data_IF_052645257376
#
_entry.id   IF_052645257376
#
_cell.length_a   1.000
_cell.length_b   1.000
_cell.length_c   1.000
_cell.angle_alpha   90.00
_cell.angle_beta   90.00
_cell.angle_gamma   90.00
#
_symmetry.space_group_name_H-M   'P 1'
#
loop_
_entity.id
_entity.type
_entity.pdbx_description
1 polymer ?
#
# COMPACT_ATOMS: atom_id res chain seq x y z
N UNK A 1 28.11 -3.37 59.18
CA UNK A 1 27.46 -3.86 58.01
C UNK A 1 26.99 -3.48 57.09
N UNK A 2 27.77 -2.75 56.04
CA UNK A 2 26.99 -1.88 54.97
C UNK A 2 25.86 -2.22 54.67
N UNK A 3 25.03 -1.27 53.90
CA UNK A 3 24.82 -0.94 52.56
C UNK A 3 25.03 0.17 51.87
N UNK A 4 26.21 0.77 51.15
CA UNK A 4 26.16 0.77 49.86
C UNK A 4 24.89 0.40 48.91
N UNK A 5 25.19 1.51 48.05
CA UNK A 5 24.79 1.94 47.06
C UNK A 5 23.62 1.47 46.11
N UNK A 6 22.44 2.36 46.48
CA UNK A 6 21.28 1.93 45.92
C UNK A 6 20.51 3.53 45.51
N UNK A 7 20.80 4.61 44.60
CA UNK A 7 19.89 5.22 43.58
C UNK A 7 20.81 6.21 42.61
N UNK A 8 21.56 5.22 41.86
CA UNK A 8 22.08 5.52 40.57
C UNK A 8 21.43 4.86 39.21
N UNK A 9 20.35 4.51 39.08
CA UNK A 9 19.71 3.85 38.20
C UNK A 9 18.27 4.88 37.42
N UNK A 10 18.33 5.80 37.65
CA UNK A 10 17.33 6.52 37.17
C UNK A 10 17.44 7.93 36.06
N UNK A 11 18.80 7.99 35.20
CA UNK A 11 18.74 8.53 34.24
C UNK A 11 19.17 8.29 33.17
N UNK A 12 19.47 6.74 33.10
CA UNK A 12 19.48 5.71 31.67
C UNK A 12 18.37 5.35 30.79
N UNK A 13 17.02 5.85 31.01
CA UNK A 13 16.21 5.70 30.06
C UNK A 13 15.91 6.89 29.32
N UNK A 14 16.69 7.72 28.95
CA UNK A 14 16.75 9.10 28.47
C UNK A 14 17.22 9.07 26.94
N UNK A 15 17.55 7.16 26.15
CA UNK A 15 18.05 7.40 25.41
C UNK A 15 16.88 7.29 24.42
N UNK A 16 15.63 8.27 24.11
CA UNK A 16 14.88 8.12 22.75
C UNK A 16 15.90 8.50 22.17
N UNK A 17 15.76 7.29 21.39
CA UNK A 17 16.79 7.40 20.35
C UNK A 17 15.38 7.77 19.04
N UNK A 18 15.82 8.73 18.61
CA UNK A 18 15.05 9.00 17.55
C UNK A 18 15.11 7.87 16.71
N UNK A 19 14.15 7.03 16.50
CA UNK A 19 14.17 5.66 15.08
C UNK A 19 14.42 6.74 13.87
N UNK A 20 15.82 6.10 13.14
CA UNK A 20 15.85 6.91 12.12
C UNK A 20 14.40 7.29 10.95
N UNK A 21 14.27 8.17 10.79
CA UNK A 21 13.46 8.63 9.84
C UNK A 21 13.88 7.19 8.60
N UNK A 22 12.98 6.37 8.37
CA UNK A 22 13.04 5.40 7.32
C UNK A 22 13.28 6.40 6.00
N UNK A 23 14.17 5.70 4.92
CA UNK A 23 14.03 5.85 3.74
C UNK A 23 13.12 5.56 2.99
N UNK A 24 12.88 6.08 1.45
CA UNK A 24 11.92 5.61 0.46
C UNK A 24 12.70 4.71 -0.11
N UNK A 25 13.84 4.14 -0.20
CA UNK A 25 14.87 3.16 -0.44
C UNK A 25 14.59 2.04 0.55
N UNK A 26 15.13 2.22 1.89
CA UNK A 26 14.64 1.12 2.80
C UNK A 26 12.70 0.57 2.41
N UNK A 27 12.19 1.54 2.31
CA UNK A 27 10.56 1.35 2.12
C UNK A 27 10.58 0.50 1.27
N UNK A 28 11.11 0.80 -0.46
CA UNK A 28 11.44 0.04 -1.42
C UNK A 28 11.18 -1.10 -1.24
N UNK A 29 12.88 -1.52 -0.65
CA UNK A 29 13.52 -2.70 -0.50
C UNK A 29 12.99 -3.77 0.24
N UNK A 30 11.94 -3.23 1.25
CA UNK A 30 10.88 -4.43 1.20
C UNK A 30 10.05 -4.11 0.46
N UNK A 31 8.97 -3.58 -0.01
CA UNK A 31 8.15 -3.53 -1.14
C UNK A 31 8.47 -4.35 -2.56
N UNK A 32 9.92 -4.48 -2.43
CA UNK A 32 10.33 -5.25 -3.66
C UNK A 32 9.91 -6.64 -3.51
N UNK A 33 9.84 -7.14 -2.32
CA UNK A 33 10.32 -8.54 -2.23
C UNK A 33 8.60 -9.15 -2.06
N UNK A 34 7.98 -8.89 -1.85
CA UNK A 34 6.21 -8.73 -1.76
C UNK A 34 5.80 -9.53 -3.00
N UNK A 35 4.97 -10.68 -2.90
CA UNK A 35 4.43 -11.75 -3.83
C UNK A 35 2.77 -10.83 -3.50
N UNK A 36 2.98 -10.11 -4.70
CA UNK A 36 1.45 -8.85 -5.22
C UNK A 36 0.28 -10.43 -6.08
N UNK A 37 0.56 -11.71 -5.88
CA UNK A 37 -0.55 -12.56 -6.62
C UNK A 37 -1.82 -12.40 -5.97
N UNK A 38 -2.24 -12.09 -4.80
CA UNK A 38 -3.32 -11.83 -4.18
C UNK A 38 -4.07 -10.82 -4.61
N UNK A 39 -3.45 -9.72 -5.07
CA UNK A 39 -3.99 -8.68 -5.51
C UNK A 39 -4.40 -9.06 -7.60
N UNK A 40 -4.21 -9.80 -7.49
CA UNK A 40 -4.54 -10.06 -9.21
C UNK A 40 -5.63 -9.39 -9.69
N UNK A 41 -5.85 -8.29 -10.76
CA UNK A 41 -7.15 -8.24 -11.03
C UNK A 41 -7.60 -6.72 -9.96
N UNK A 42 -6.82 -6.43 -9.34
CA UNK A 42 -7.44 -5.66 -8.25
C UNK A 42 -6.81 -4.57 -8.04
N UNK A 43 -7.66 -3.13 -8.20
CA UNK A 43 -7.40 -2.25 -7.45
C UNK A 43 -7.29 -1.30 -6.14
N UNK A 44 -6.60 -0.94 -5.31
CA UNK A 44 -7.52 -0.69 -3.66
C UNK A 44 -6.85 0.97 -3.68
N UNK A 45 -7.29 1.73 -3.52
CA UNK A 45 -6.56 2.97 -2.95
C UNK A 45 -7.63 3.37 -1.68
N UNK A 46 -6.77 3.93 -0.67
CA UNK A 46 -7.40 3.98 1.03
C UNK A 46 -7.02 5.42 0.96
N UNK A 47 -8.11 6.58 1.54
CA UNK A 47 -8.43 7.60 1.32
C UNK A 47 -9.12 8.12 2.37
N UNK A 48 -8.29 7.93 3.42
CA UNK A 48 -8.94 8.41 5.10
C UNK A 48 -10.01 7.13 5.55
N UNK A 49 -9.63 5.99 5.29
CA UNK A 49 -10.10 5.18 5.92
C UNK A 49 -11.03 4.61 5.09
N UNK A 50 -11.23 5.02 3.91
CA UNK A 50 -12.14 4.37 3.17
C UNK A 50 -11.72 3.73 1.96
N UNK A 51 -11.84 2.48 1.81
CA UNK A 51 -11.37 1.98 0.65
C UNK A 51 -11.81 2.08 -0.43
N UNK A 52 -11.21 2.21 -1.73
CA UNK A 52 -12.46 2.32 -2.85
C UNK A 52 -11.66 0.96 -4.01
N UNK A 53 -12.14 -0.29 -3.75
CA UNK A 53 -11.33 -0.92 -4.06
C UNK A 53 -12.46 -1.19 -5.56
N UNK A 54 -11.56 -1.78 -6.81
CA UNK A 54 -11.62 -1.90 -8.10
C UNK A 54 -11.36 -3.80 -8.06
N UNK A 55 -12.38 -4.49 -8.23
CA UNK A 55 -12.34 -5.89 -8.58
C UNK A 55 -13.62 -6.34 -9.69
N UNK A 56 -12.83 -6.91 -10.69
CA UNK A 56 -13.92 -7.65 -11.65
C UNK A 56 -14.81 -6.75 -12.32
N UNK A 57 -13.89 -5.91 -12.74
CA UNK A 57 -14.36 -4.74 -13.69
C UNK A 57 -15.25 -3.58 -13.08
N UNK A 58 -15.53 -3.54 -11.67
CA UNK A 58 -16.47 -2.79 -10.98
C UNK A 58 -15.73 -2.20 -9.53
N UNK A 59 -15.69 -1.22 -9.51
CA UNK A 59 -15.33 -0.16 -8.15
C UNK A 59 -16.56 -0.06 -7.03
N UNK A 60 -16.02 -0.58 -5.60
CA UNK A 60 -16.46 -0.68 -4.92
C UNK A 60 -16.31 0.57 -3.83
N UNK A 61 -17.02 1.46 -2.66
CA UNK A 61 -16.70 1.26 -1.45
C UNK A 61 -16.80 0.78 -0.60
N UNK A 62 -15.77 0.25 -0.02
CA UNK A 62 -15.67 -0.82 1.24
C UNK A 62 -15.35 0.41 2.60
N UNK A 63 -15.99 0.01 3.42
CA UNK A 63 -15.57 0.19 5.00
C UNK A 63 -15.20 -0.83 5.74
N UNK A 64 -14.08 -0.91 6.46
CA UNK A 64 -13.84 -2.07 6.91
C UNK A 64 -14.40 -1.72 9.04
N UNK A 65 -14.67 -2.74 9.62
CA UNK A 65 -15.33 -2.48 11.11
C UNK A 65 -13.42 -2.46 11.57
N UNK A 66 -13.27 -1.14 12.14
CA UNK A 66 -12.13 -1.09 13.30
C UNK A 66 -11.98 -2.17 14.21
N UNK A 67 -13.22 -3.01 14.60
CA UNK A 67 -12.95 -4.00 15.83
C UNK A 67 -12.65 -5.48 15.47
N UNK A 68 -13.17 -5.75 14.27
CA UNK A 68 -13.51 -6.77 13.42
C UNK A 68 -12.96 -7.53 12.34
N UNK A 69 -11.91 -6.74 12.10
CA UNK A 69 -11.15 -6.94 11.08
C UNK A 69 -12.03 -7.16 9.55
N UNK A 70 -12.96 -6.73 9.28
CA UNK A 70 -14.17 -7.63 8.74
C UNK A 70 -14.88 -6.09 7.85
N UNK A 71 -15.19 -6.46 6.67
CA UNK A 71 -15.82 -5.52 6.07
C UNK A 71 -17.62 -5.04 6.89
N UNK A 72 -17.59 -3.87 6.74
CA UNK A 72 -18.73 -3.87 7.92
C UNK A 72 -19.82 -3.23 6.64
N UNK A 73 -18.77 -2.56 5.71
CA UNK A 73 -20.44 -2.11 3.94
C UNK A 73 -19.81 -1.92 2.98
N UNK A 74 -20.51 -2.40 1.51
CA UNK A 74 -19.87 -2.06 0.37
C UNK A 74 -20.68 -1.78 0.20
N UNK A 75 -20.39 -0.23 -1.03
CA UNK A 75 -20.98 0.13 -1.43
C UNK A 75 -20.47 0.34 -3.18
N UNK A 76 -21.81 0.81 -4.09
CA UNK A 76 -21.13 0.87 -5.67
C UNK A 76 -20.63 2.02 -5.41
N UNK A 77 -19.32 2.58 -5.91
CA UNK A 77 -18.46 4.08 -6.33
C UNK A 77 -19.47 4.69 -7.37
N UNK A 78 -20.11 4.00 -8.18
CA UNK A 78 -20.80 4.48 -9.29
C UNK A 78 -21.85 3.80 -9.92
N UNK A 79 -23.32 4.42 -10.42
CA UNK A 79 -24.47 3.65 -10.62
C UNK A 79 -24.01 3.12 -12.31
N UNK A 80 -23.34 3.40 -12.56
CA UNK A 80 -22.87 2.36 -13.89
C UNK A 80 -22.52 1.24 -13.61
N UNK A 81 -21.92 0.87 -12.50
CA UNK A 81 -21.09 -0.54 -11.74
C UNK A 81 -22.27 -1.10 -11.43
N UNK A 82 -23.96 -1.05 -12.01
CA UNK A 82 -24.77 -1.70 -11.25
C UNK A 82 -24.70 -3.48 -11.45
N UNK A 83 -23.71 -3.91 -11.85
CA UNK A 83 -23.98 -5.50 -11.83
C UNK A 83 -23.55 -6.19 -11.85
N UNK A 84 -22.46 -5.90 -10.67
CA UNK A 84 -21.45 -6.97 -10.01
C UNK A 84 -21.79 -6.89 -8.46
N UNK A 85 -22.58 -7.96 -7.97
CA UNK A 85 -22.62 -7.80 -6.75
C UNK A 85 -21.98 -8.75 -6.17
N UNK A 86 -20.85 -8.72 -5.20
CA UNK A 86 -19.76 -9.67 -4.16
C UNK A 86 -20.34 -11.41 -3.70
N UNK A 87 -19.73 -12.08 -4.54
CA UNK A 87 -20.27 -12.82 -3.65
C UNK A 87 -19.84 -13.07 -1.94
N UNK A 88 -20.02 -14.16 -0.92
CA UNK A 88 -18.86 -14.82 0.03
C UNK A 88 -18.02 -14.66 0.35
N UNK A 89 -17.41 -15.50 -1.29
CA UNK A 89 -15.76 -16.17 -1.38
C UNK A 89 -15.39 -14.38 -1.78
N UNK A 90 -15.94 -13.84 -2.73
CA UNK A 90 -15.73 -12.10 -2.92
C UNK A 90 -15.21 -11.34 -1.93
N UNK A 91 -16.48 -11.55 -1.22
CA UNK A 91 -15.95 -10.47 0.33
C UNK A 91 -14.92 -11.16 0.78
N UNK A 92 -15.01 -12.59 1.04
CA UNK A 92 -13.66 -12.97 2.34
C UNK A 92 -12.19 -12.66 1.48
N UNK A 93 -12.29 -12.69 -0.01
CA UNK A 93 -11.40 -12.78 -0.44
C UNK A 93 -10.89 -11.27 -0.66
N UNK A 94 -11.52 -10.08 -0.79
CA UNK A 94 -11.28 -9.11 -0.52
C UNK A 94 -11.03 -8.19 0.91
N UNK A 95 -11.23 -9.54 1.72
CA UNK A 95 -11.17 -8.90 3.41
C UNK A 95 -9.93 -9.37 3.41
N UNK A 96 -9.43 -10.54 3.13
CA UNK A 96 -7.80 -10.46 3.32
C UNK A 96 -6.98 -9.92 2.75
N UNK A 97 -7.31 -9.23 1.17
CA UNK A 97 -6.57 -8.39 0.35
C UNK A 97 -6.01 -6.96 1.20
N UNK A 98 -7.39 -6.96 1.94
CA UNK A 98 -7.19 -5.08 2.62
C UNK A 98 -6.44 -5.65 3.77
N UNK A 99 -6.41 -6.77 4.65
CA UNK A 99 -5.87 -6.59 5.53
C UNK A 99 -4.08 -6.65 4.89
N UNK A 100 -3.58 -7.45 4.28
CA UNK A 100 -1.68 -7.19 3.58
C UNK A 100 -1.99 -5.82 2.76
N UNK A 101 -3.04 -5.30 2.45
CA UNK A 101 -2.94 -3.96 2.01
C UNK A 101 -2.68 -3.15 3.09
N UNK A 102 -2.95 -3.04 4.24
CA UNK A 102 -2.62 -2.57 5.47
C UNK A 102 -1.88 -2.64 5.67
N UNK A 103 -0.94 -3.68 6.35
CA UNK A 103 0.16 -4.15 6.51
C UNK A 103 1.46 -3.66 5.59
N UNK A 104 0.80 -3.50 4.20
CA UNK A 104 2.10 -2.82 3.16
C UNK A 104 2.46 -1.43 3.41
N UNK A 105 1.37 -0.77 4.09
CA UNK A 105 1.22 1.02 4.68
C UNK A 105 1.78 1.92 3.57
N UNK A 106 1.48 1.74 2.21
CA UNK A 106 0.91 2.44 0.85
C UNK A 106 -0.45 2.94 0.72
N UNK A 107 -0.25 3.76 -0.03
CA UNK A 107 -1.64 5.03 -0.22
C UNK A 107 -2.76 3.85 -1.24
N UNK A 108 -1.90 3.53 -2.52
CA UNK A 108 -2.50 3.08 -3.54
C UNK A 108 -1.35 1.69 -3.98
N UNK A 109 -2.51 0.75 -4.64
CA UNK A 109 -2.01 -1.09 -5.18
C UNK A 109 -2.83 -1.05 -6.08
N UNK A 110 -2.38 -1.20 -7.03
CA UNK A 110 -3.13 -2.43 -8.39
C UNK A 110 -2.47 -3.42 -9.27
N UNK A 111 -2.86 -4.06 -9.27
CA UNK A 111 -1.97 -5.26 -10.40
C UNK A 111 -3.00 -5.96 -11.08
N UNK A 112 -2.40 -5.73 -12.67
CA UNK A 112 -3.16 -5.33 -13.87
C UNK A 112 -3.49 -7.23 -13.97
N UNK A 113 -4.33 -7.11 -15.10
CA UNK A 113 -4.68 -8.36 -15.79
C UNK A 113 -3.30 -9.05 -16.21
N UNK A 114 -2.31 -7.86 -16.81
CA UNK A 114 -0.88 -8.90 -16.77
C UNK A 114 -0.27 -8.82 -15.81
N UNK A 115 -0.40 -8.95 -14.54
CA UNK A 115 0.69 -8.65 -13.84
C UNK A 115 1.81 -8.04 -13.37
N UNK A 116 1.47 -6.97 -13.95
CA UNK A 116 2.02 -5.30 -13.80
C UNK A 116 1.64 -4.65 -12.24
N UNK A 117 2.77 -4.50 -11.19
CA UNK A 117 2.55 -3.99 -9.77
C UNK A 117 2.67 -2.59 -9.81
N UNK A 118 1.79 -1.79 -9.53
CA UNK A 118 1.50 -0.14 -8.93
C UNK A 118 1.77 0.23 -7.92
N UNK A 119 1.61 1.08 -7.51
CA UNK A 119 2.32 1.17 -6.15
C UNK A 119 2.29 2.80 -5.89
N UNK A 120 1.57 3.48 -4.96
CA UNK A 120 1.75 4.87 -4.90
C UNK A 120 2.09 5.15 -3.21
N UNK A 121 2.95 5.53 -2.61
CA UNK A 121 3.93 6.22 -1.88
C UNK A 121 3.87 7.30 -0.94
N UNK A 122 3.19 8.17 -0.58
CA UNK A 122 3.15 9.40 -0.12
C UNK A 122 4.12 9.39 1.37
N UNK A 123 5.29 10.61 0.63
CA UNK A 123 6.53 10.68 1.91
C UNK A 123 6.52 12.19 2.54
N UNK A 124 7.67 11.73 3.33
CA UNK A 124 7.87 13.22 4.48
C UNK A 124 8.15 14.38 3.65
N UNK A 125 8.84 14.16 2.49
CA UNK A 125 9.43 14.93 1.29
C UNK A 125 8.19 15.94 0.78
N UNK A 126 6.85 15.56 0.94
CA UNK A 126 5.72 16.06 0.42
C UNK A 126 5.40 15.62 -1.04
N UNK A 127 6.28 14.45 -1.56
CA UNK A 127 6.29 14.34 -2.36
C UNK A 127 5.61 12.63 -2.69
N UNK A 128 4.69 12.03 -3.64
CA UNK A 128 4.41 10.72 -3.97
C UNK A 128 5.13 10.17 -4.86
N UNK A 129 5.25 9.12 -4.28
CA UNK A 129 6.21 8.19 -5.12
C UNK A 129 5.23 6.91 -5.57
N UNK A 130 5.64 6.86 -7.06
CA UNK A 130 4.92 6.17 -8.09
C UNK A 130 5.84 4.78 -8.50
N UNK A 131 5.30 4.07 -7.72
CA UNK A 131 6.14 2.56 -8.37
C UNK A 131 5.37 1.30 -9.52
N UNK A 132 6.17 1.17 -10.22
CA UNK A 132 5.51 -0.02 -11.58
C UNK A 132 7.06 -0.80 -11.64
N UNK A 133 6.08 -1.65 -11.02
CA UNK A 133 7.17 -3.07 -11.82
C UNK A 133 6.43 -3.47 -13.11
N UNK A 134 7.21 -4.16 -14.07
CA UNK A 134 6.86 -4.20 -15.12
C UNK A 134 7.37 -6.04 -15.15
N UNK A 135 5.78 -6.62 -15.95
CA UNK A 135 6.15 -8.33 -16.19
C UNK A 135 7.41 -8.26 -17.32
N UNK A 136 8.25 -9.40 -17.18
CA UNK A 136 9.47 -9.35 -18.65
C UNK A 136 9.01 -8.97 -19.68
N UNK A 137 7.53 -9.17 -20.15
CA UNK A 137 6.69 -9.27 -21.28
C UNK A 137 6.53 -7.79 -21.89
N UNK A 138 6.23 -7.09 -20.67
CA UNK A 138 5.94 -5.78 -20.79
C UNK A 138 6.44 -4.16 -20.81
N UNK A 139 6.24 -3.79 -21.41
CA UNK A 139 7.20 -2.18 -22.13
C UNK A 139 6.37 -1.14 -21.35
N UNK A 140 7.02 0.36 -20.98
CA UNK A 140 6.74 1.00 -20.54
C UNK A 140 5.98 2.05 -21.71
N UNK A 141 5.97 1.76 -23.08
CA UNK A 141 5.36 2.11 -24.10
C UNK A 141 3.78 1.29 -24.22
N UNK A 142 3.90 -0.23 -23.76
CA UNK A 142 2.92 -1.13 -24.07
C UNK A 142 1.78 -0.51 -22.73
N UNK A 143 2.05 -0.12 -21.54
CA UNK A 143 1.25 0.49 -20.08
C UNK A 143 1.07 1.85 -20.86
N UNK A 144 1.79 2.85 -21.64
CA UNK A 144 1.30 4.09 -21.78
C UNK A 144 1.69 4.78 -20.52
N UNK A 145 3.21 4.44 -19.75
CA UNK A 145 4.16 4.96 -18.76
C UNK A 145 5.01 5.76 -19.50
N UNK A 146 5.83 6.19 -20.71
CA UNK A 146 6.84 6.36 -21.23
C UNK A 146 7.69 7.77 -19.83
N UNK A 147 7.02 8.53 -18.84
CA UNK A 147 6.92 9.15 -18.17
C UNK A 147 8.07 8.39 -17.18
N UNK A 148 7.92 7.23 -16.84
CA UNK A 148 8.47 6.62 -15.41
C UNK A 148 9.84 6.30 -15.93
N UNK A 149 10.85 6.59 -14.65
CA UNK A 149 12.01 6.23 -14.96
C UNK A 149 12.35 4.71 -14.50
N UNK A 150 13.29 4.04 -15.28
CA UNK A 150 13.81 2.76 -14.70
C UNK A 150 14.53 3.42 -13.13
N UNK A 151 14.09 2.20 -12.00
CA UNK A 151 14.62 2.37 -10.90
C UNK A 151 15.20 1.26 -10.30
N UNK A 152 15.16 -0.14 -10.40
CA UNK A 152 16.24 -1.13 -9.86
C UNK A 152 15.55 -2.53 -11.03
N UNK A 153 16.56 -3.06 -11.75
CA UNK A 153 15.84 -4.32 -12.29
C UNK A 153 14.33 -3.63 -12.84
N UNK A 154 13.30 -4.42 -13.19
CA UNK A 154 12.16 -4.39 -13.72
C UNK A 154 11.06 -3.57 -12.79
N UNK A 155 11.57 -2.66 -12.42
CA UNK A 155 11.26 -1.44 -11.11
C UNK A 155 11.37 -0.01 -11.97
N UNK A 156 10.54 0.39 -12.07
CA UNK A 156 10.24 1.79 -12.46
C UNK A 156 9.89 2.76 -11.58
N UNK A 157 10.31 4.25 -11.86
CA UNK A 157 9.64 5.49 -10.54
C UNK A 157 9.27 6.69 -11.63
N UNK A 158 8.30 7.02 -10.96
CA UNK A 158 7.86 8.78 -10.97
C UNK A 158 7.44 9.06 -10.01
N UNK A 159 8.25 10.27 -9.69
CA UNK A 159 7.97 10.67 -8.34
C UNK A 159 7.07 12.57 -8.57
N UNK A 160 6.38 12.42 -8.01
CA UNK A 160 5.58 13.98 -8.05
C UNK A 160 5.72 14.56 -6.76
N UNK A 161 5.95 15.95 -6.73
CA UNK A 161 5.62 17.17 -5.68
C UNK A 161 5.26 17.89 -5.59
N UNK A 162 4.06 18.30 -4.59
CA UNK A 162 3.65 19.56 -4.21
C UNK A 162 4.14 20.75 -4.47
N UNK A 163 3.61 21.62 -5.21
CA UNK A 163 4.51 22.78 -5.50
C UNK A 163 4.13 23.70 -4.20
N UNK A 164 4.99 24.68 -3.64
CA UNK A 164 5.04 25.41 -2.65
C UNK A 164 4.43 26.22 -2.72
#
# INVERSE_FOLDING_TARGET
MRPKFIFLVLCAISFCGCAPEESVQEKFDDLKTIDYSEFRDMSIVNRKGIYLVTYHDAMHRVKMSLFANKISSVELASEENKKVLWTKEDTTHVEGALKSFDEIGILALSVDKSGNVHLSLPWYDRCTYHFLKLLPNNTLEGVKKQYYQRYEGNWYLDKKCSER
#
